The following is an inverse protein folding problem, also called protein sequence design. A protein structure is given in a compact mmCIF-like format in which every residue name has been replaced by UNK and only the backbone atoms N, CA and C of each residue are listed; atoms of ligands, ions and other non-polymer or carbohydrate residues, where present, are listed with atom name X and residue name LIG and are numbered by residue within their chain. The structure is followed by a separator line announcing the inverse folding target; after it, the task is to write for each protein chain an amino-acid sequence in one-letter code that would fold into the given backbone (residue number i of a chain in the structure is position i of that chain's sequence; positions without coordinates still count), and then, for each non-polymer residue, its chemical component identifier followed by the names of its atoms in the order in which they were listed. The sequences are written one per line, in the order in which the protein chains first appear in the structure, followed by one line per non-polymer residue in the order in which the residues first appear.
data_IF_492570149814
#
_entry.id   IF_492570149814
#
_cell.length_a   1.000
_cell.length_b   1.000
_cell.length_c   1.000
_cell.angle_alpha   90.00
_cell.angle_beta   90.00
_cell.angle_gamma   90.00
#
_symmetry.space_group_name_H-M   'P 1'
#
loop_
_entity.id
_entity.type
_entity.pdbx_description
1 polymer ?
#
# COMPACT_ATOMS: atom_id res chain seq x y z
N UNK A 1 0.09 -7.71 -5.57
CA UNK A 1 1.64 -8.01 -4.53
C UNK A 1 1.50 -8.55 -3.49
N UNK A 2 2.46 -8.99 -3.32
CA UNK A 2 3.03 -10.69 -2.39
C UNK A 2 4.25 -10.19 -2.00
N UNK A 3 4.39 -9.63 -0.63
CA UNK A 3 5.45 -9.23 -0.10
C UNK A 3 5.81 -10.23 1.36
N UNK A 4 6.84 -10.72 1.24
CA UNK A 4 7.42 -11.46 2.46
C UNK A 4 8.72 -11.01 3.15
N UNK A 5 9.18 -11.57 4.17
CA UNK A 5 10.18 -11.17 5.11
C UNK A 5 10.88 -9.76 4.00
N UNK A 6 10.08 -8.81 3.99
CA UNK A 6 10.40 -7.24 3.54
C UNK A 6 10.83 -7.32 2.26
N UNK A 7 10.77 -8.29 0.82
CA UNK A 7 11.28 -8.75 -0.08
C UNK A 7 10.15 -8.50 -0.87
N UNK A 8 10.08 -7.47 -2.19
CA UNK A 8 8.79 -8.00 -3.20
C UNK A 8 8.79 -9.69 -3.32
N UNK A 9 8.07 -10.57 -3.59
CA UNK A 9 7.73 -11.65 -3.84
C UNK A 9 7.33 -11.97 -5.10
N UNK A 10 6.40 -11.35 -5.20
CA UNK A 10 5.41 -11.56 -6.45
C UNK A 10 4.25 -10.42 -6.80
N UNK A 11 4.44 -10.27 -8.12
CA UNK A 11 3.54 -9.31 -9.21
C UNK A 11 2.94 -9.85 -9.93
N UNK A 12 1.44 -10.17 -9.47
CA UNK A 12 0.51 -10.75 -10.25
C UNK A 12 -0.90 -9.52 -10.17
N UNK A 13 -1.73 -9.98 -11.29
CA UNK A 13 -2.96 -9.04 -11.96
C UNK A 13 -3.90 -9.99 -11.06
N UNK A 14 -5.15 -9.41 -10.38
CA UNK A 14 -6.24 -10.12 -10.08
C UNK A 14 -6.03 -9.99 -8.62
N UNK A 15 -7.61 -10.80 -8.46
CA UNK A 15 -7.99 -10.82 -7.05
C UNK A 15 -7.55 -11.86 -5.83
N UNK A 16 -6.41 -11.59 -4.86
CA UNK A 16 -5.60 -12.58 -4.43
C UNK A 16 -6.10 -12.47 -2.70
N UNK A 17 -6.19 -13.54 -1.99
CA UNK A 17 -6.47 -13.78 -0.79
C UNK A 17 -5.44 -12.58 -0.23
N UNK A 18 -5.63 -11.48 0.73
CA UNK A 18 -4.71 -10.83 1.27
C UNK A 18 -4.64 -10.32 2.51
N UNK A 19 -3.76 -10.52 3.66
CA UNK A 19 -3.59 -9.90 4.82
C UNK A 19 -4.58 -8.48 5.27
N UNK A 20 -3.78 -7.60 4.00
CA UNK A 20 -4.41 -6.34 3.57
C UNK A 20 -4.29 -6.23 2.74
N UNK A 21 -5.60 -5.23 2.01
CA UNK A 21 -6.06 -5.18 0.77
C UNK A 21 -6.05 -3.45 0.89
N UNK A 22 -4.83 -2.55 0.15
CA UNK A 22 -4.58 -0.98 -0.23
C UNK A 22 -5.68 -0.86 -1.57
N UNK A 23 -7.00 0.10 -1.63
CA UNK A 23 -7.28 0.52 -2.29
C UNK A 23 -6.96 2.37 -2.99
N UNK A 24 -6.39 2.47 -3.56
CA UNK A 24 -6.40 3.69 -4.15
C UNK A 24 -6.67 3.74 -5.62
N UNK A 25 -6.80 5.74 -5.90
CA UNK A 25 -6.78 5.74 -7.49
C UNK A 25 -5.26 5.81 -7.75
N UNK A 26 -5.11 5.21 -9.68
CA UNK A 26 -3.86 4.95 -9.64
C UNK A 26 -2.87 6.77 -9.91
N UNK A 27 -3.77 7.83 -10.19
CA UNK A 27 -2.91 8.96 -9.47
C UNK A 27 -2.46 9.42 -8.40
N UNK A 28 -3.18 8.77 -7.46
CA UNK A 28 -2.59 8.87 -6.36
C UNK A 28 -1.37 8.06 -5.91
N UNK A 29 -1.29 6.67 -6.51
CA UNK A 29 -0.32 5.82 -6.77
C UNK A 29 1.06 5.92 -7.33
N UNK A 30 0.80 7.22 -8.53
CA UNK A 30 1.70 7.27 -9.30
C UNK A 30 2.72 8.56 -8.44
N UNK A 31 1.58 9.18 -7.98
CA UNK A 31 2.24 10.26 -6.99
C UNK A 31 3.12 9.61 -5.66
N UNK A 32 2.45 8.80 -5.09
CA UNK A 32 3.36 8.05 -4.04
C UNK A 32 4.40 7.22 -4.37
N UNK A 33 4.98 6.84 -6.10
CA UNK A 33 5.77 6.29 -6.73
C UNK A 33 6.91 7.11 -6.90
N UNK A 34 6.37 8.46 -7.32
CA UNK A 34 7.66 9.97 -7.55
C UNK A 34 7.53 10.63 -6.30
N UNK A 35 7.33 10.25 -5.23
CA UNK A 35 7.41 10.74 -4.14
C UNK A 35 6.94 12.29 -3.78
N UNK A 36 6.05 12.82 -4.82
CA UNK A 36 5.15 14.04 -4.77
C UNK A 36 4.00 13.73 -3.59
N UNK A 37 3.62 12.67 -3.21
CA UNK A 37 2.38 12.71 -2.04
C UNK A 37 3.34 11.37 -0.89
N UNK A 38 3.33 11.61 0.47
CA UNK A 38 3.36 10.89 1.30
C UNK A 38 2.21 10.10 1.00
N UNK A 39 2.59 8.18 1.44
CA UNK A 39 1.47 7.55 1.31
C UNK A 39 0.21 7.91 2.88
N UNK A 40 1.26 8.13 3.92
CA UNK A 40 0.19 8.63 5.18
C UNK A 40 -0.77 9.68 4.92
N UNK A 41 -0.02 10.74 4.24
CA UNK A 41 -1.04 11.51 4.19
C UNK A 41 -2.24 11.33 2.99
N UNK A 42 -2.35 10.77 1.41
CA UNK A 42 -2.94 10.04 0.92
C UNK A 42 -4.28 9.50 1.88
N UNK A 43 -3.68 8.50 2.84
CA UNK A 43 -4.50 7.61 3.95
C UNK A 43 -5.16 8.76 4.65
N UNK A 44 -4.40 9.72 5.39
CA UNK A 44 -5.68 10.58 6.10
C UNK A 44 -6.25 11.42 5.69
N UNK A 45 -6.03 12.17 4.13
CA UNK A 45 -6.96 12.60 3.65
C UNK A 45 -8.13 11.66 3.08
N UNK A 46 -7.87 10.41 3.03
CA UNK A 46 -9.00 9.35 2.30
C UNK A 46 -8.96 8.89 0.91
N UNK A 47 -7.89 9.19 0.55
CA UNK A 47 -7.64 8.74 -0.79
C UNK A 47 -6.86 7.46 -0.81
N UNK A 48 -6.59 6.90 0.14
CA UNK A 48 -6.30 5.62 0.64
C UNK A 48 -6.82 4.92 1.20
N UNK A 49 -7.34 3.52 1.00
CA UNK A 49 -8.36 3.31 2.01
C UNK A 49 -7.61 1.81 2.09
N UNK A 50 -7.70 1.37 3.33
CA UNK A 50 -7.03 -0.10 3.31
C UNK A 50 -8.19 -1.36 4.21
N UNK A 51 -8.15 -2.31 3.80
CA UNK A 51 -8.97 -3.34 4.17
C UNK A 51 -8.24 -4.23 4.86
N UNK A 52 -7.95 -4.78 6.30
CA UNK A 52 -6.75 -5.36 6.96
C UNK A 52 -6.87 -4.82 8.69
N UNK A 53 -5.79 -5.77 9.32
CA UNK A 53 -5.92 -5.31 10.91
C UNK A 53 -4.87 -3.91 10.30
N UNK A 54 -4.91 -2.89 11.32
CA UNK A 54 -4.29 -1.35 11.51
C UNK A 54 -3.06 -1.64 11.60
N UNK A 55 -2.38 -2.61 12.44
CA UNK A 55 -1.05 -3.16 12.55
C UNK A 55 -0.19 -3.07 11.93
N UNK A 56 -0.83 -3.85 10.67
CA UNK A 56 -0.09 -3.98 9.62
C UNK A 56 0.38 -3.17 8.28
N UNK A 57 -0.73 -2.11 8.54
CA UNK A 57 -0.41 -0.50 7.57
C UNK A 57 0.44 -0.33 8.29
N UNK A 58 1.21 -0.30 9.45
CA UNK A 58 2.55 0.01 10.22
C UNK A 58 3.61 -0.67 9.69
N UNK A 59 3.79 -2.02 9.33
CA UNK A 59 4.26 -2.70 7.95
C UNK A 59 4.49 -2.04 7.48
N UNK A 60 3.73 -1.68 5.98
CA UNK A 60 3.70 -1.39 5.29
C UNK A 60 4.61 0.05 4.75
N UNK A 61 4.41 0.65 6.40
CA UNK A 61 4.99 2.14 5.97
C UNK A 61 6.59 2.07 6.20
N UNK A 62 7.08 0.96 7.12
CA UNK A 62 8.39 0.43 6.91
C UNK A 62 9.05 0.02 5.04
N UNK A 63 8.33 -0.46 4.67
CA UNK A 63 8.58 -0.91 3.22
C UNK A 63 8.51 0.10 2.35
N UNK A 64 8.13 1.47 2.20
CA UNK A 64 7.87 2.48 1.46
C UNK A 64 8.92 3.34 1.65
N UNK A 65 9.75 2.94 2.48
CA UNK A 65 10.73 4.31 3.04
C UNK A 65 12.09 3.95 2.31
#
# INVERSE_FOLDING_TARGET
MKIGDAELLELAEGTVDAEMTVTMDSTVFLKIMDKSESPMAAYQAGKLKTKGEVPDLLKLQKLLL
#
